data_IF_592964603211
#
_entry.id   IF_592964603211
#
_cell.length_a   1.000
_cell.length_b   1.000
_cell.length_c   1.000
_cell.angle_alpha   90.00
_cell.angle_beta   90.00
_cell.angle_gamma   90.00
#
_symmetry.space_group_name_H-M   'P 1'
#
loop_
_entity.id
_entity.type
_entity.pdbx_description
1 polymer ?
#
# COMPACT_ATOMS: atom_id res chain seq x y z
N UNK A 1 7.18 18.36 1.34
CA UNK A 1 9.00 17.79 2.10
C UNK A 1 10.43 18.50 1.15
N UNK A 2 11.07 19.41 2.11
CA UNK A 2 12.03 19.86 1.45
C UNK A 2 13.71 18.73 1.02
N UNK A 3 14.19 18.46 0.67
CA UNK A 3 15.49 17.46 0.83
C UNK A 3 16.44 18.36 -0.17
N UNK A 4 17.57 18.21 0.61
CA UNK A 4 18.82 19.18 -0.21
C UNK A 4 19.24 18.28 -1.11
N UNK A 5 19.67 18.60 -2.37
CA UNK A 5 20.34 19.04 -3.28
C UNK A 5 20.88 17.55 -3.78
N UNK A 6 22.49 17.81 -2.65
CA UNK A 6 23.31 17.10 -2.29
C UNK A 6 22.99 15.80 -1.78
N UNK A 7 21.92 15.58 -0.97
CA UNK A 7 21.31 14.79 -0.52
C UNK A 7 20.73 13.41 -1.57
N UNK A 8 19.92 13.95 -2.25
CA UNK A 8 19.36 13.41 -3.11
C UNK A 8 20.51 12.88 -4.50
N UNK A 9 21.26 13.85 -4.83
CA UNK A 9 22.22 13.39 -5.90
C UNK A 9 23.10 11.58 -5.26
N UNK A 10 23.23 11.65 -3.99
CA UNK A 10 24.07 10.71 -3.28
C UNK A 10 22.46 9.25 -3.25
N UNK A 11 21.28 9.76 -3.26
CA UNK A 11 20.35 8.75 -2.51
C UNK A 11 19.60 8.87 -3.47
N UNK A 12 19.57 8.42 -4.59
CA UNK A 12 18.72 8.35 -5.86
C UNK A 12 17.50 7.36 -5.14
N UNK A 13 16.65 7.64 -5.87
CA UNK A 13 14.76 6.73 -6.51
C UNK A 13 15.30 5.25 -6.73
N UNK A 14 15.24 4.36 -6.31
CA UNK A 14 15.64 2.96 -6.67
C UNK A 14 14.20 2.82 -7.83
N UNK A 15 14.69 2.81 -9.43
CA UNK A 15 13.84 2.66 -10.10
C UNK A 15 12.94 1.51 -10.48
N UNK A 16 13.24 0.23 -9.90
CA UNK A 16 12.73 -1.04 -9.28
C UNK A 16 11.50 -0.85 -8.43
N UNK A 17 10.69 0.58 -8.16
CA UNK A 17 9.75 0.71 -6.82
C UNK A 17 9.02 2.11 -7.47
N UNK A 18 9.08 2.28 -8.56
CA UNK A 18 8.31 2.99 -9.19
C UNK A 18 6.80 3.59 -8.74
N UNK A 19 6.23 2.35 -7.80
CA UNK A 19 4.83 3.10 -7.33
C UNK A 19 5.27 2.83 -5.79
N UNK A 20 6.44 3.43 -5.19
CA UNK A 20 6.48 2.89 -3.74
C UNK A 20 7.74 3.77 -3.37
N UNK A 21 8.50 4.56 -4.62
CA UNK A 21 9.57 4.67 -4.64
C UNK A 21 9.97 5.99 -3.85
N UNK A 22 8.76 6.97 -3.36
CA UNK A 22 8.94 8.25 -2.60
C UNK A 22 8.99 7.40 -1.31
N UNK A 23 8.20 6.89 -0.65
CA UNK A 23 8.11 6.08 0.72
C UNK A 23 9.75 5.35 0.97
N UNK A 24 10.17 4.49 -0.19
CA UNK A 24 11.34 3.92 0.08
C UNK A 24 11.98 4.90 0.11
N UNK A 25 12.49 5.52 -0.46
CA UNK A 25 13.75 7.09 -0.43
C UNK A 25 13.17 7.54 0.76
N UNK A 26 12.53 8.06 1.39
CA UNK A 26 11.84 8.68 2.40
C UNK A 26 12.68 8.17 3.55
N UNK A 27 12.03 6.41 3.72
CA UNK A 27 12.34 6.17 4.97
C UNK A 27 14.16 5.68 4.97
N UNK A 28 14.82 5.61 3.89
CA UNK A 28 16.22 5.81 4.12
C UNK A 28 16.88 6.82 4.16
N UNK A 29 16.28 7.85 3.83
CA UNK A 29 16.72 9.33 4.59
C UNK A 29 16.58 9.27 5.35
N UNK A 30 15.23 9.14 6.51
CA UNK A 30 15.14 9.55 7.49
C UNK A 30 15.64 8.54 8.35
N UNK A 31 16.33 7.21 8.05
CA UNK A 31 17.25 6.50 9.02
C UNK A 31 18.82 6.64 8.82
N UNK A 32 19.19 8.16 7.63
CA UNK A 32 20.67 8.52 7.81
C UNK A 32 21.07 9.84 8.08
N UNK A 33 19.78 10.70 7.70
CA UNK A 33 19.75 11.66 7.96
C UNK A 33 19.08 12.37 9.05
N UNK A 34 19.52 13.68 9.77
CA UNK A 34 18.41 14.25 10.85
C UNK A 34 17.68 14.81 10.14
N UNK A 35 16.24 15.16 10.42
CA UNK A 35 15.38 15.70 9.78
C UNK A 35 14.30 16.36 11.09
N UNK A 36 13.50 17.62 10.48
CA UNK A 36 13.11 18.35 11.18
C UNK A 36 11.69 18.59 10.60
N UNK A 37 10.65 17.97 11.71
CA UNK A 37 9.19 18.22 11.25
C UNK A 37 8.73 19.57 11.54
N UNK A 38 8.08 20.29 10.60
CA UNK A 38 7.78 21.73 10.98
C UNK A 38 6.07 21.39 11.77
N UNK A 39 6.16 22.66 12.23
CA UNK A 39 4.35 22.61 12.73
C UNK A 39 3.25 22.12 12.20
N UNK A 40 3.69 23.07 10.72
CA UNK A 40 2.63 23.75 9.94
C UNK A 40 2.33 22.80 8.79
N UNK A 41 1.15 23.03 8.51
CA UNK A 41 0.47 22.41 7.08
C UNK A 41 0.97 23.28 5.83
N UNK A 42 1.64 22.70 5.52
CA UNK A 42 2.03 23.62 4.15
C UNK A 42 2.29 23.16 3.09
N UNK A 43 1.54 21.98 3.11
CA UNK A 43 1.16 21.19 1.47
C UNK A 43 -0.27 20.69 1.41
N UNK A 44 -1.12 21.30 0.53
CA UNK A 44 -2.55 20.65 -0.39
C UNK A 44 -2.06 19.69 -0.81
N UNK A 45 -3.05 18.15 -0.72
CA UNK A 45 -3.41 17.07 -1.36
C UNK A 45 -4.55 17.19 -2.09
N UNK A 46 -4.09 17.02 -3.40
CA UNK A 46 -5.05 17.35 -4.70
C UNK A 46 -5.69 16.24 -4.70
N UNK A 47 -6.98 15.38 -4.72
CA UNK A 47 -7.35 14.59 -4.61
C UNK A 47 -8.27 14.31 -6.21
N UNK A 48 -7.57 13.90 -7.23
CA UNK A 48 -7.68 13.77 -8.31
C UNK A 48 -7.89 12.40 -8.42
N UNK A 49 -9.36 12.29 -9.63
CA UNK A 49 -9.45 10.62 -10.15
C UNK A 49 -8.44 10.39 -10.85
N UNK A 50 -7.45 10.96 -11.27
CA UNK A 50 -6.42 10.27 -12.18
C UNK A 50 -5.23 9.60 -10.96
N UNK A 51 -4.94 9.68 -10.06
CA UNK A 51 -4.07 9.20 -8.90
C UNK A 51 -4.27 8.38 -9.17
N UNK A 52 -3.03 7.40 -8.89
CA UNK A 52 -2.82 6.04 -9.49
C UNK A 52 -2.74 5.30 -8.08
N UNK A 53 -2.77 5.40 -6.83
CA UNK A 53 -4.51 4.63 -5.52
C UNK A 53 -5.43 4.02 -6.79
N UNK A 54 -6.12 5.28 -7.50
CA UNK A 54 -7.40 4.89 -8.14
C UNK A 54 -7.30 3.82 -9.48
N UNK A 55 -6.41 4.84 -9.98
CA UNK A 55 -6.45 3.41 -11.25
C UNK A 55 -5.95 2.59 -11.64
N UNK A 56 -5.10 2.13 -10.55
CA UNK A 56 -4.03 0.79 -10.43
C UNK A 56 -5.21 -0.59 -10.48
N UNK A 57 -6.58 -0.37 -10.60
CA UNK A 57 -7.73 -1.43 -10.48
C UNK A 57 -7.69 -1.31 -11.94
N UNK A 58 -8.18 -0.67 -12.70
CA UNK A 58 -8.44 -0.38 -14.24
C UNK A 58 -7.44 -0.99 -15.18
N UNK A 59 -6.10 -1.39 -14.45
CA UNK A 59 -5.19 -1.85 -15.61
C UNK A 59 -5.43 -3.21 -15.80
N UNK A 60 -4.87 -3.93 -16.44
CA UNK A 60 -4.73 -5.77 -16.24
C UNK A 60 -3.06 -5.93 -15.84
N UNK A 61 -2.36 -5.43 -15.82
CA UNK A 61 -1.41 -5.57 -14.85
C UNK A 61 -1.17 -4.93 -13.35
N UNK A 62 -2.62 -5.03 -12.74
CA UNK A 62 -3.11 -4.35 -11.38
C UNK A 62 -2.60 -5.38 -10.21
N UNK A 63 -2.46 -6.66 -10.46
CA UNK A 63 -1.68 -7.59 -9.43
C UNK A 63 -0.47 -7.20 -9.44
N UNK A 64 0.31 -7.33 -10.57
CA UNK A 64 1.91 -7.06 -10.42
C UNK A 64 2.39 -5.58 -10.13
N UNK A 65 1.59 -4.42 -10.10
CA UNK A 65 1.51 -2.97 -9.40
C UNK A 65 1.47 -3.15 -7.91
N UNK A 66 0.72 -4.02 -7.50
CA UNK A 66 0.16 -4.32 -5.33
C UNK A 66 1.32 -5.46 -5.46
N UNK A 67 1.98 -6.05 -5.98
CA UNK A 67 2.92 -6.91 -6.04
C UNK A 67 4.35 -6.06 -5.63
N UNK A 68 4.59 -5.54 -6.82
CA UNK A 68 5.95 -4.08 -6.93
C UNK A 68 5.65 -3.40 -5.53
N UNK A 69 4.50 -3.09 -5.09
CA UNK A 69 4.66 -2.31 -3.92
C UNK A 69 4.58 -2.98 -2.57
N UNK A 70 3.83 -3.84 -2.39
CA UNK A 70 4.72 -4.80 -1.18
C UNK A 70 6.10 -5.09 -1.39
N UNK A 71 6.31 -5.15 -2.20
CA UNK A 71 7.79 -5.92 -2.53
C UNK A 71 8.66 -4.61 -1.85
N UNK A 72 8.79 -3.51 -2.45
CA UNK A 72 9.34 -2.27 -1.74
C UNK A 72 8.76 -2.13 -0.63
N UNK A 73 8.39 -2.78 0.45
CA UNK A 73 8.22 -2.39 1.96
C UNK A 73 9.43 -3.71 2.27
N UNK A 74 9.06 -4.61 1.72
CA UNK A 74 9.92 -5.88 1.69
C UNK A 74 11.57 -5.84 1.90
N UNK A 75 11.70 -5.25 0.85
CA UNK A 75 12.54 -4.51 0.48
C UNK A 75 13.45 -3.98 1.43
N UNK A 76 12.98 -3.33 1.91
CA UNK A 76 13.60 -1.73 3.04
C UNK A 76 13.63 -2.52 4.07
N UNK A 77 13.14 -3.78 4.72
CA UNK A 77 13.32 -4.37 5.74
C UNK A 77 14.21 -5.55 5.38
N UNK A 78 14.76 -6.05 4.49
CA UNK A 78 15.69 -6.64 4.12
C UNK A 78 16.87 -5.84 4.08
N UNK A 79 17.00 -4.11 3.75
CA UNK A 79 18.53 -3.90 3.65
C UNK A 79 18.71 -3.05 4.84
N UNK A 80 17.53 -2.50 5.67
CA UNK A 80 17.68 -0.94 6.51
C UNK A 80 16.73 -1.91 7.52
N UNK A 81 16.60 -3.07 7.84
CA UNK A 81 15.25 -3.66 8.70
C UNK A 81 16.00 -3.48 10.30
N UNK A 82 17.23 -4.19 10.50
CA UNK A 82 17.90 -3.73 11.50
C UNK A 82 17.52 -2.50 12.18
N UNK A 83 18.27 -1.68 11.76
CA UNK A 83 17.77 -0.15 12.17
C UNK A 83 16.83 0.55 12.10
N UNK A 84 15.60 0.04 11.34
CA UNK A 84 14.62 0.22 11.35
C UNK A 84 13.52 -0.42 12.85
N UNK A 85 13.75 -1.32 12.98
CA UNK A 85 13.48 -1.97 14.19
C UNK A 85 14.16 -1.90 15.35
N UNK A 86 15.34 -1.39 15.13
CA UNK A 86 15.66 -0.35 16.72
C UNK A 86 15.27 0.41 16.88
N UNK A 87 15.09 1.44 16.22
CA UNK A 87 14.47 2.86 15.97
C UNK A 87 12.87 2.85 16.66
N UNK A 88 12.08 1.64 15.97
CA UNK A 88 11.11 1.86 16.15
C UNK A 88 10.69 1.21 17.01
N UNK A 89 11.56 0.13 17.79
CA UNK A 89 10.88 -1.11 18.84
C UNK A 89 9.59 -1.93 18.66
N UNK A 90 9.48 -2.31 17.64
CA UNK A 90 8.46 -2.78 17.34
C UNK A 90 9.00 -4.11 15.98
N UNK A 91 9.27 -5.42 16.73
CA UNK A 91 10.18 -6.82 15.80
C UNK A 91 9.00 -7.17 14.74
N UNK A 92 7.12 -6.54 15.36
CA UNK A 92 6.56 -7.30 14.13
C UNK A 92 5.93 -6.55 13.24
N UNK A 93 6.94 -5.56 12.85
CA UNK A 93 6.30 -3.87 11.91
C UNK A 93 6.47 -3.96 10.73
N UNK A 94 7.31 -5.04 10.18
CA UNK A 94 7.44 -5.91 8.60
C UNK A 94 5.93 -6.42 7.94
N UNK A 95 5.75 -7.30 9.03
CA UNK A 95 4.52 -8.10 8.81
C UNK A 95 3.16 -7.33 8.97
N UNK A 96 3.22 -6.31 10.09
CA UNK A 96 2.24 -5.15 9.80
C UNK A 96 1.66 -4.48 8.95
N UNK A 97 3.08 -3.77 8.36
CA UNK A 97 3.18 -3.05 7.45
C UNK A 97 2.74 -3.58 6.01
N UNK A 98 3.11 -5.03 5.51
CA UNK A 98 3.00 -5.94 4.80
C UNK A 98 1.74 -6.04 4.36
N UNK A 99 0.56 -6.03 5.42
CA UNK A 99 -0.32 -6.68 5.66
C UNK A 99 -1.51 -5.48 5.65
N UNK A 100 -0.94 -4.58 6.12
CA UNK A 100 -2.16 -3.41 5.93
C UNK A 100 -2.08 -2.63 4.44
N UNK A 101 -0.61 -2.96 4.09
CA UNK A 101 -0.69 -3.03 2.33
C UNK A 101 -1.84 -3.37 1.70
N UNK A 102 -1.76 -4.79 1.78
CA UNK A 102 -2.29 -5.64 0.97
C UNK A 102 -4.31 -5.76 1.33
N UNK A 103 -4.58 -5.26 2.69
CA UNK A 103 -5.66 -4.72 3.16
C UNK A 103 -6.02 -3.35 2.18
N UNK A 104 -5.56 -2.19 2.23
CA UNK A 104 -5.45 -1.27 1.25
C UNK A 104 -5.45 -1.57 0.36
N UNK A 105 -5.00 -2.58 -0.39
CA UNK A 105 -5.37 -2.69 -1.82
C UNK A 105 -6.28 -3.63 -1.98
N UNK A 106 -6.81 -4.68 -1.29
CA UNK A 106 -7.69 -5.66 -1.08
C UNK A 106 -9.29 -4.65 -1.06
N UNK A 107 -9.54 -3.58 0.08
CA UNK A 107 -10.48 -2.32 -0.16
C UNK A 107 -10.67 -1.48 -1.17
N UNK A 108 -9.65 -0.75 -1.85
CA UNK A 108 -9.30 -0.38 -3.19
C UNK A 108 -9.78 -1.65 -4.46
N UNK A 109 -9.77 -2.32 -4.56
CA UNK A 109 -9.85 -2.86 -5.43
C UNK A 109 -11.80 -3.85 -5.18
N UNK A 110 -12.33 -3.63 -3.63
CA UNK A 110 -13.29 -3.74 -4.09
C UNK A 110 -14.39 -2.61 -4.45
N UNK A 111 -13.58 -1.36 -3.85
CA UNK A 111 -14.70 -0.28 -4.16
C UNK A 111 -14.64 0.07 -5.61
N UNK A 112 -13.53 -0.09 -6.22
CA UNK A 112 -13.26 0.09 -8.11
C UNK A 112 -13.89 -1.37 -8.70
N UNK A 113 -14.78 -2.68 -7.60
CA UNK A 113 -15.75 -3.19 -8.61
C UNK A 113 -14.73 -4.57 -9.25
N UNK A 114 -13.78 -4.51 -8.72
CA UNK A 114 -12.66 -6.20 -8.78
C UNK A 114 -12.40 -7.49 -7.76
N UNK A 115 -14.05 -7.45 -7.41
CA UNK A 115 -14.07 -8.84 -6.22
C UNK A 115 -12.89 -9.60 -6.05
N UNK A 116 -12.76 -10.37 -6.85
CA UNK A 116 -11.47 -11.53 -7.14
C UNK A 116 -10.63 -10.85 -7.09
N UNK A 117 -9.97 -10.09 -7.64
CA UNK A 117 -8.74 -9.38 -7.28
C UNK A 117 -8.36 -8.77 -5.78
N UNK A 118 -9.82 -8.09 -5.34
CA UNK A 118 -10.16 -7.96 -3.96
C UNK A 118 -9.47 -9.40 -2.81
N UNK A 119 -10.53 -9.79 -2.97
CA UNK A 119 -10.58 -11.34 -2.36
C UNK A 119 -9.00 -12.62 -2.39
N UNK A 120 -8.52 -12.25 -3.45
CA UNK A 120 -7.28 -12.81 -3.07
C UNK A 120 -6.23 -11.90 -2.97
N UNK A 121 -6.01 -10.73 -2.61
CA UNK A 121 -5.17 -9.94 -2.11
C UNK A 121 -5.71 -10.02 -0.84
N UNK A 122 -7.07 -9.75 -0.13
CA UNK A 122 -7.52 -10.19 1.19
C UNK A 122 -6.67 -11.31 1.65
N UNK A 123 -6.48 -12.06 1.11
CA UNK A 123 -6.06 -13.88 1.62
C UNK A 123 -4.41 -13.49 1.78
N UNK A 124 -3.60 -12.72 0.94
CA UNK A 124 -2.44 -12.57 1.07
C UNK A 124 -1.96 -11.46 2.42
N UNK A 125 -3.00 -10.39 2.57
CA UNK A 125 -2.68 -9.75 3.58
C UNK A 125 -3.03 -11.01 4.86
N UNK A 126 -4.29 -11.84 4.83
CA UNK A 126 -4.52 -12.85 6.44
C UNK A 126 -2.64 -13.51 6.67
N UNK A 127 -2.55 -13.93 5.24
CA UNK A 127 -0.98 -14.52 5.27
C UNK A 127 0.44 -14.13 6.01
N UNK A 128 0.22 -13.01 5.32
CA UNK A 128 1.07 -11.93 5.94
C UNK A 128 1.20 -11.42 7.52
N UNK A 129 0.01 -11.82 7.94
CA UNK A 129 -0.61 -11.02 9.18
C UNK A 129 -0.27 -12.43 10.49
N UNK A 130 -0.06 -13.37 10.95
CA UNK A 130 -0.43 -14.70 11.31
C UNK A 130 -0.40 -14.65 12.71
N UNK A 131 -0.30 -13.40 13.21
CA UNK A 131 -0.82 -12.59 14.68
C UNK A 131 -1.84 -12.06 14.98
N UNK A 132 -2.76 -11.69 13.57
CA UNK A 132 -3.77 -11.04 13.55
C UNK A 132 -3.41 -9.50 13.90
N UNK A 133 -2.53 -9.09 14.18
CA UNK A 133 -2.83 -7.50 14.18
C UNK A 133 -3.63 -6.50 13.60
N UNK A 134 -4.42 -7.01 12.32
CA UNK A 134 -5.44 -6.27 11.92
C UNK A 134 -6.32 -7.07 12.00
N UNK A 135 -6.45 -7.80 13.12
CA UNK A 135 -8.38 -8.60 13.21
C UNK A 135 -9.66 -7.70 12.77
N UNK A 136 -9.68 -6.70 13.43
CA UNK A 136 -10.93 -5.42 13.42
C UNK A 136 -11.05 -5.41 11.40
N UNK A 137 -9.85 -5.09 10.80
CA UNK A 137 -10.37 -5.10 9.48
C UNK A 137 -10.42 -6.09 8.75
N UNK A 138 -9.65 -7.55 9.06
CA UNK A 138 -10.78 -8.92 8.57
C UNK A 138 -12.40 -8.83 8.96
N UNK A 139 -12.32 -8.57 9.76
CA UNK A 139 -13.85 -8.60 10.18
C UNK A 139 -14.64 -8.30 9.64
N UNK A 140 -14.32 -6.19 9.49
CA UNK A 140 -15.13 -5.46 8.95
C UNK A 140 -15.08 -5.68 7.06
N UNK A 141 -13.80 -6.52 6.68
CA UNK A 141 -14.11 -6.85 5.31
C UNK A 141 -15.28 -8.25 4.98
N UNK A 142 -15.07 -8.86 6.34
CA UNK A 142 -16.31 -10.08 5.74
C UNK A 142 -17.42 -10.03 5.54
N UNK A 143 -17.92 -8.72 6.70
CA UNK A 143 -18.91 -7.99 6.44
C UNK A 143 -19.29 -7.39 5.12
N UNK A 144 -18.37 -6.27 4.69
CA UNK A 144 -18.46 -5.71 3.03
C UNK A 144 -18.90 -6.81 2.04
N UNK A 145 -17.87 -7.86 2.11
CA UNK A 145 -17.39 -8.40 0.80
C UNK A 145 -18.46 -9.17 0.27
N UNK A 146 -19.75 -9.65 0.99
CA UNK A 146 -21.10 -10.00 0.04
C UNK A 146 -21.46 -8.98 -0.09
N UNK A 147 -21.61 -7.44 0.42
CA UNK A 147 -22.67 -6.60 0.13
C UNK A 147 -22.30 -6.61 -1.34
N UNK A 148 -20.84 -6.20 -1.20
CA UNK A 148 -20.20 -5.32 -2.41
C UNK A 148 -20.27 -6.29 -3.82
N UNK A 149 -19.86 -7.67 -3.55
CA UNK A 149 -19.88 -8.73 -4.35
C UNK A 149 -21.12 -8.58 -5.24
N UNK A 150 -22.44 -8.95 -4.45
CA UNK A 150 -23.66 -9.38 -4.80
C UNK A 150 -23.82 -7.56 -5.58
N UNK A 151 -23.66 -6.72 -5.12
CA UNK A 151 -23.94 -5.44 -5.69
C UNK A 151 -23.70 -5.61 -7.31
N UNK A 152 -21.79 -5.76 -7.56
CA UNK A 152 -21.46 -5.94 -8.62
C UNK A 152 -21.56 -6.99 -9.33
N UNK A 153 -22.40 -8.50 -8.96
CA UNK A 153 -22.22 -9.31 -10.23
C UNK A 153 -23.93 -8.78 -10.73
N UNK A 154 -24.93 -8.37 -9.77
CA UNK A 154 -25.79 -8.24 -10.83
C UNK A 154 -26.00 -6.87 -11.62
N UNK A 155 -25.33 -5.79 -11.11
CA UNK A 155 -25.06 -5.38 -12.49
C UNK A 155 -24.03 -5.01 -13.50
N UNK A 156 -23.46 -6.29 -13.55
CA UNK A 156 -22.01 -6.61 -14.13
C UNK A 156 -23.86 -7.47 -15.29
N UNK A 157 -24.51 -8.47 -15.30
CA UNK A 157 -25.94 -8.95 -15.69
C UNK A 157 -26.82 -8.36 -16.20
N UNK A 158 -26.66 -6.76 -15.87
CA UNK A 158 -27.77 -6.19 -16.57
C UNK A 158 -26.98 -5.49 -17.54
N UNK A 159 -25.66 -5.30 -17.87
CA UNK A 159 -24.81 -4.84 -19.23
C UNK A 159 -24.86 -5.82 -20.29
N UNK A 160 -24.88 -7.36 -20.08
CA UNK A 160 -24.76 -8.41 -21.11
C UNK A 160 -26.11 -8.47 -21.37
N UNK A 161 -27.04 -7.61 -21.29
CA UNK A 161 -28.45 -8.08 -22.10
C UNK A 161 -29.31 -7.03 -22.77
N UNK A 162 -28.23 -6.22 -23.07
CA UNK A 162 -28.55 -5.22 -24.18
C UNK A 162 -27.56 -5.39 -25.45
#
# INVERSE_FOLDING_TARGET
>A
MCISRNILIENKFDERWRNFEDTHLLVRLLLKYPFIQGSEYTCVLNNHPLRGTYTIYKEKSAFEKIENNVSAIKDLFEKEGKEILRITNKPYLKEYLVSEKYIHHSNGALIYGKPLISLQVMLKAIKADPKFYHIKFYLKYILKFPVFSVYYFQNQNYKCRK
#
